data_IF_276563898276
#
_entry.id   IF_276563898276
#
_cell.length_a   1.000
_cell.length_b   1.000
_cell.length_c   1.000
_cell.angle_alpha   90.00
_cell.angle_beta   90.00
_cell.angle_gamma   90.00
#
_symmetry.space_group_name_H-M   'P 1'
#
loop_
_entity.id
_entity.type
_entity.pdbx_description
1 polymer ?
#
# COMPACT_ATOMS: atom_id res chain seq x y z
N UNK A 1 33.72 -5.71 2.38
CA UNK A 1 32.88 -5.38 3.13
C UNK A 1 31.04 -6.18 2.86
N UNK A 2 30.72 -6.61 3.64
CA UNK A 2 29.25 -7.45 3.43
C UNK A 2 28.58 -6.30 3.99
N UNK A 3 27.47 -5.81 3.56
CA UNK A 3 26.49 -5.04 3.74
C UNK A 3 26.03 -6.46 4.47
N UNK A 4 25.39 -5.69 6.32
CA UNK A 4 24.44 -6.80 6.83
C UNK A 4 23.34 -5.99 6.28
N UNK A 5 22.44 -7.48 5.68
CA UNK A 5 20.67 -7.91 4.95
C UNK A 5 20.10 -7.31 6.52
N UNK A 6 19.89 -6.58 7.01
CA UNK A 6 18.59 -6.12 7.66
C UNK A 6 17.34 -6.67 7.54
N UNK A 7 16.78 -7.81 7.42
CA UNK A 7 15.55 -7.83 7.87
C UNK A 7 14.36 -7.09 8.08
N UNK A 8 13.50 -6.67 8.00
CA UNK A 8 12.48 -5.51 8.43
C UNK A 8 11.17 -6.53 8.36
N UNK A 9 10.61 -6.48 9.36
CA UNK A 9 9.23 -6.87 8.98
C UNK A 9 8.27 -5.82 8.86
N UNK A 10 7.23 -6.21 8.55
CA UNK A 10 6.05 -5.37 7.94
C UNK A 10 4.98 -5.66 7.50
N UNK A 11 3.94 -4.85 7.34
CA UNK A 11 2.74 -5.01 6.62
C UNK A 11 2.86 -5.21 5.12
N UNK A 12 2.00 -5.91 4.63
CA UNK A 12 1.51 -5.35 3.23
C UNK A 12 -0.22 -5.47 3.32
N UNK A 13 -0.45 -4.00 2.17
CA UNK A 13 -1.98 -3.77 2.04
C UNK A 13 -1.53 -4.02 0.46
N UNK A 14 -3.20 -4.57 0.57
CA UNK A 14 -3.22 -4.54 -1.03
C UNK A 14 -4.61 -4.14 -1.22
N UNK A 15 -4.72 -3.13 -2.25
CA UNK A 15 -6.43 -2.64 -2.28
C UNK A 15 -6.61 -2.77 -3.56
N UNK A 16 -7.95 -3.67 -3.94
CA UNK A 16 -8.29 -3.78 -5.03
C UNK A 16 -9.75 -3.44 -5.11
N UNK A 17 -10.40 -3.34 -6.94
CA UNK A 17 -11.69 -2.91 -7.03
C UNK A 17 -12.61 -3.85 -7.37
N UNK A 18 -13.43 -4.60 -6.92
CA UNK A 18 -14.19 -5.60 -7.07
C UNK A 18 -15.24 -5.11 -8.50
N UNK A 19 -15.15 -5.56 -9.43
CA UNK A 19 -15.49 -5.53 -10.87
C UNK A 19 -14.89 -4.38 -11.77
N UNK A 20 -13.83 -4.26 -11.43
CA UNK A 20 -13.22 -2.86 -12.38
C UNK A 20 -13.29 -3.56 -13.71
N UNK A 21 -12.61 -4.69 -14.47
CA UNK A 21 -12.65 -4.85 -15.03
C UNK A 21 -14.14 -5.17 -16.43
N UNK A 22 -15.04 -5.22 -15.55
CA UNK A 22 -16.52 -4.99 -16.10
C UNK A 22 -16.76 -3.52 -16.12
N UNK A 23 -16.37 -3.14 -15.38
CA UNK A 23 -16.64 -1.22 -15.40
C UNK A 23 -15.90 -0.95 -16.56
N UNK A 24 -14.80 -0.80 -16.78
CA UNK A 24 -13.48 -0.30 -17.91
C UNK A 24 -14.02 -0.98 -19.40
N UNK A 25 -14.82 -1.82 -19.43
CA UNK A 25 -15.40 -2.83 -20.39
C UNK A 25 -16.85 -1.97 -20.97
N UNK A 26 -17.12 -1.45 -20.27
CA UNK A 26 -19.10 -0.81 -20.28
C UNK A 26 -18.61 0.64 -20.38
N UNK A 27 -17.61 1.71 -19.31
CA UNK A 27 -17.83 2.76 -19.54
C UNK A 27 -17.13 3.16 -20.45
N UNK A 28 -17.32 4.42 -20.50
CA UNK A 28 -16.71 5.36 -21.99
C UNK A 28 -15.14 5.38 -21.44
N UNK A 29 -14.39 4.92 -22.08
CA UNK A 29 -12.40 5.02 -22.10
C UNK A 29 -12.06 6.26 -21.30
N UNK A 30 -12.57 7.28 -21.81
CA UNK A 30 -12.12 8.65 -21.17
C UNK A 30 -12.95 8.55 -19.76
N UNK A 31 -13.76 8.76 -19.62
CA UNK A 31 -14.68 9.01 -18.48
C UNK A 31 -14.57 8.04 -17.05
N UNK A 32 -14.23 6.40 -18.15
CA UNK A 32 -13.88 4.97 -16.86
C UNK A 32 -12.79 5.66 -16.05
N UNK A 33 -11.80 5.81 -17.19
CA UNK A 33 -10.41 5.83 -16.57
C UNK A 33 -10.50 7.10 -15.53
N UNK A 34 -10.94 8.18 -16.04
CA UNK A 34 -11.00 9.56 -14.54
C UNK A 34 -11.76 9.29 -13.61
N UNK A 35 -12.46 8.08 -13.70
CA UNK A 35 -13.39 7.79 -12.25
C UNK A 35 -12.84 7.14 -11.52
N UNK A 36 -11.45 5.51 -12.22
CA UNK A 36 -11.08 4.96 -11.57
C UNK A 36 -9.69 5.79 -11.05
N UNK A 37 -9.18 6.44 -11.92
CA UNK A 37 -8.01 7.54 -11.30
C UNK A 37 -8.48 8.30 -9.84
N UNK A 38 -10.14 8.88 -10.05
CA UNK A 38 -10.44 9.82 -8.92
C UNK A 38 -10.51 8.79 -7.67
N UNK A 39 -11.03 7.66 -7.70
CA UNK A 39 -11.40 6.93 -6.75
C UNK A 39 -9.96 6.43 -5.99
N UNK A 40 -9.32 5.87 -7.17
CA UNK A 40 -7.73 5.56 -6.54
C UNK A 40 -7.20 6.62 -5.67
N UNK A 41 -6.51 7.84 -6.23
CA UNK A 41 -6.23 8.99 -5.90
C UNK A 41 -7.03 9.97 -4.78
N UNK A 42 -7.78 9.16 -4.15
CA UNK A 42 -9.14 9.52 -2.95
C UNK A 42 -8.75 8.74 -1.96
N UNK A 43 -8.19 7.15 -1.95
CA UNK A 43 -7.85 6.32 -1.35
C UNK A 43 -6.71 6.94 -1.00
N UNK A 44 -6.00 7.27 -1.76
CA UNK A 44 -3.98 7.52 -1.56
C UNK A 44 -4.65 8.92 -0.73
N UNK A 45 -4.74 9.75 -1.09
CA UNK A 45 -5.18 11.37 -0.02
C UNK A 45 -5.76 11.14 1.42
N UNK A 46 -6.61 10.18 1.39
CA UNK A 46 -6.85 10.04 2.47
C UNK A 46 -6.71 8.68 3.31
N UNK A 47 -5.11 8.27 2.98
CA UNK A 47 -4.76 7.29 3.57
C UNK A 47 -4.21 7.87 5.30
N UNK A 48 -5.02 7.57 6.36
CA UNK A 48 -4.75 7.40 7.56
C UNK A 48 -3.80 6.71 8.27
N UNK A 49 -3.72 5.50 7.75
CA UNK A 49 -2.82 4.88 8.52
C UNK A 49 -1.07 4.30 8.52
N UNK A 50 -0.85 5.75 7.93
CA UNK A 50 0.59 6.07 7.73
C UNK A 50 1.25 5.01 6.95
N UNK A 51 0.55 4.12 5.85
CA UNK A 51 1.38 3.11 4.97
C UNK A 51 1.54 4.07 4.01
N UNK A 52 3.03 3.79 3.59
CA UNK A 52 3.76 3.81 2.45
C UNK A 52 3.16 3.49 0.94
N UNK A 53 3.27 4.37 -0.07
CA UNK A 53 2.32 3.25 -1.31
C UNK A 53 3.92 3.25 -1.65
N UNK A 54 3.54 1.96 -2.68
CA UNK A 54 4.89 1.32 -3.27
C UNK A 54 4.77 1.41 -4.59
N UNK A 55 3.36 0.77 -5.26
CA UNK A 55 2.98 0.96 -6.66
C UNK A 55 1.31 0.95 -7.03
N UNK A 56 1.24 1.44 -8.07
CA UNK A 56 -0.52 1.14 -8.45
C UNK A 56 -0.35 0.45 -9.71
N UNK A 57 -0.88 -0.62 -10.29
CA UNK A 57 -1.19 -1.38 -10.87
C UNK A 57 -2.79 -1.35 -11.40
N UNK A 58 -3.25 -0.91 -12.38
CA UNK A 58 -4.54 -0.88 -13.01
C UNK A 58 -5.50 -0.44 -11.96
N UNK A 59 -6.27 -1.30 -11.25
CA UNK A 59 -6.89 -0.93 -10.05
C UNK A 59 -6.91 -1.17 -8.88
N UNK A 60 -5.57 -2.06 -8.28
CA UNK A 60 -5.17 -2.21 -7.55
C UNK A 60 -3.61 -1.33 -7.19
N UNK A 61 -3.98 -0.95 -5.90
CA UNK A 61 -3.30 -0.03 -4.75
C UNK A 61 -2.21 -0.91 -3.91
N UNK A 62 -0.98 -0.92 -4.05
CA UNK A 62 -0.04 -1.63 -3.34
C UNK A 62 0.79 -0.66 -1.61
N UNK A 63 0.55 -0.94 -0.69
CA UNK A 63 1.03 -0.26 0.27
C UNK A 63 1.56 -0.59 1.24
N UNK A 64 2.56 -0.64 1.95
CA UNK A 64 3.59 -0.75 2.73
C UNK A 64 3.45 -0.27 4.08
N UNK A 65 3.86 -0.99 5.08
CA UNK A 65 4.58 -0.19 6.39
C UNK A 65 5.50 -1.37 7.34
N UNK A 66 6.41 -0.97 7.65
CA UNK A 66 7.71 -1.65 8.46
C UNK A 66 6.91 -1.61 9.60
N UNK A 67 7.12 -2.36 10.53
CA UNK A 67 6.72 -2.59 11.98
C UNK A 67 7.55 -1.80 13.01
N UNK A 68 7.22 -1.16 13.81
CA UNK A 68 8.24 -0.45 14.69
C UNK A 68 9.66 -1.34 15.12
N UNK A 69 10.66 -0.70 14.44
CA UNK A 69 12.05 -1.09 14.75
C UNK A 69 12.12 -1.27 16.15
N UNK A 70 11.35 -2.33 17.11
CA UNK A 70 12.14 -2.84 18.31
C UNK A 70 13.77 -2.66 18.11
N UNK A 71 14.04 -1.57 18.83
CA UNK A 71 15.41 -2.23 19.49
C UNK A 71 15.60 -3.08 19.79
N UNK A 72 16.78 -3.54 19.57
CA UNK A 72 17.43 -5.19 20.36
C UNK A 72 17.83 -4.64 21.71
N UNK A 73 17.11 -3.85 22.09
CA UNK A 73 17.44 -3.75 23.57
C UNK A 73 17.44 -5.02 24.10
N UNK A 74 19.05 -6.17 24.21
CA UNK A 74 19.36 -6.56 25.23
C UNK A 74 19.01 -6.07 27.16
N UNK A 75 17.85 -5.03 26.79
CA UNK A 75 17.49 -4.68 28.37
C UNK A 75 16.50 -5.36 28.31
N UNK A 76 16.90 -6.10 29.75
CA UNK A 76 16.44 -6.94 31.49
C UNK A 76 14.34 -5.90 31.47
N UNK A 77 14.01 -7.01 31.07
CA UNK A 77 12.38 -6.89 31.80
C UNK A 77 12.77 -6.46 33.39
N UNK A 78 12.28 -4.92 33.69
CA UNK A 78 12.00 -4.85 35.06
C UNK A 78 11.41 -6.10 35.64
N UNK A 79 11.56 -6.77 36.93
CA UNK A 79 11.27 -7.79 37.49
C UNK A 79 10.34 -6.69 38.57
#
# INVERSE_FOLDING_TARGET
>A
MKQAITEKKGTILIVDISGYSQFVKQANNITGASVIASLLGSIIRNNTLDFQLSEIEGDAILFYKYGATQPDNGGVVPV
#
